data_IF_996871962302
#
_entry.id   IF_996871962302
#
_cell.length_a   1.000
_cell.length_b   1.000
_cell.length_c   1.000
_cell.angle_alpha   90.00
_cell.angle_beta   90.00
_cell.angle_gamma   90.00
#
_symmetry.space_group_name_H-M   'P 1'
#
loop_
_entity.id
_entity.type
_entity.pdbx_description
1 polymer ?
#
# COMPACT_ATOMS: atom_id res chain seq x y z
N UNK A 1 8.50 -25.66 -14.02
CA UNK A 1 8.28 -25.25 -14.97
C UNK A 1 6.96 -24.14 -15.15
N UNK A 2 6.89 -22.77 -15.06
CA UNK A 2 6.35 -22.12 -14.99
C UNK A 2 5.52 -21.65 -16.04
N UNK A 3 4.57 -22.26 -15.95
CA UNK A 3 3.41 -21.84 -17.99
C UNK A 3 3.10 -20.38 -17.15
N UNK A 4 3.52 -19.37 -18.14
CA UNK A 4 3.66 -18.25 -18.15
C UNK A 4 2.68 -18.01 -18.83
N UNK A 5 0.73 -17.55 -18.60
CA UNK A 5 -0.75 -17.46 -19.41
C UNK A 5 0.14 -15.85 -19.97
N UNK A 6 0.06 -16.01 -21.68
CA UNK A 6 0.60 -14.93 -22.25
C UNK A 6 -0.55 -14.37 -22.19
N UNK A 7 -1.10 -12.85 -21.72
CA UNK A 7 -2.23 -12.39 -21.91
C UNK A 7 -2.41 -11.69 -23.51
N UNK A 8 -3.41 -11.76 -23.75
CA UNK A 8 -3.84 -11.85 -25.55
C UNK A 8 -3.34 -10.25 -25.64
N UNK A 9 -2.67 -10.46 -26.89
CA UNK A 9 -2.00 -9.35 -27.38
C UNK A 9 -3.07 -8.74 -28.21
N UNK A 10 -3.60 -6.89 -27.62
CA UNK A 10 -4.47 -6.23 -28.49
C UNK A 10 -3.59 -4.69 -28.95
N UNK A 11 -4.02 -4.39 -29.96
CA UNK A 11 -4.09 -3.51 -30.50
C UNK A 11 -4.95 -1.87 -29.88
N UNK A 12 -4.33 -1.27 -29.01
CA UNK A 12 -4.99 -0.01 -28.77
C UNK A 12 -4.21 1.26 -28.59
N UNK A 13 -4.82 1.78 -28.46
CA UNK A 13 -4.39 3.31 -28.47
C UNK A 13 -3.27 3.08 -26.80
N UNK A 14 -2.53 4.15 -26.72
CA UNK A 14 -1.53 4.49 -25.71
C UNK A 14 -2.31 5.61 -24.41
N UNK A 15 -2.85 5.26 -23.19
CA UNK A 15 -3.61 6.68 -22.61
C UNK A 15 -2.70 8.06 -22.57
N UNK A 16 -0.96 7.78 -22.48
CA UNK A 16 -0.76 8.86 -22.40
C UNK A 16 -0.11 9.60 -23.66
N UNK A 17 0.54 8.71 -24.72
CA UNK A 17 0.81 9.34 -25.90
C UNK A 17 -0.09 9.28 -27.34
N UNK A 18 -1.62 8.58 -27.30
CA UNK A 18 -2.07 7.93 -28.08
C UNK A 18 -1.73 7.24 -29.11
N UNK A 19 -0.50 6.97 -28.88
CA UNK A 19 0.15 5.71 -29.88
C UNK A 19 -0.64 4.61 -30.11
N UNK A 20 -0.74 3.97 -30.89
CA UNK A 20 -1.71 2.36 -31.26
C UNK A 20 -0.77 1.82 -31.08
N UNK A 21 -0.67 0.77 -30.08
CA UNK A 21 0.64 -0.15 -30.02
C UNK A 21 -0.02 -1.46 -29.45
N UNK A 22 0.90 -2.83 -29.33
CA UNK A 22 0.44 -4.00 -29.39
C UNK A 22 0.50 -3.99 -27.21
N UNK A 23 -0.72 -4.17 -26.98
CA UNK A 23 -0.36 -4.27 -25.74
C UNK A 23 -1.16 -5.84 -25.28
N UNK A 24 -0.52 -5.99 -24.07
CA UNK A 24 -0.65 -7.28 -23.59
C UNK A 24 -2.25 -7.15 -22.44
N UNK A 25 -2.83 -7.84 -22.42
CA UNK A 25 -4.08 -8.25 -21.42
C UNK A 25 -4.67 -7.00 -21.06
N UNK A 26 -4.46 -6.39 -19.69
CA UNK A 26 -5.37 -5.40 -19.53
C UNK A 26 -4.70 -3.75 -19.51
N UNK A 27 -3.18 -3.82 -20.55
CA UNK A 27 -2.54 -2.67 -20.45
C UNK A 27 -3.10 -1.28 -20.70
N UNK A 28 -3.29 -0.51 -20.45
CA UNK A 28 -3.90 0.87 -20.90
C UNK A 28 -2.53 1.88 -21.27
N UNK A 29 -1.26 1.64 -20.99
CA UNK A 29 -0.27 2.73 -21.21
C UNK A 29 0.88 1.91 -21.55
N UNK A 30 1.51 2.62 -22.70
CA UNK A 30 2.74 1.56 -23.55
C UNK A 30 4.05 1.14 -22.58
N UNK A 31 4.35 0.74 -22.90
CA UNK A 31 5.77 0.23 -22.04
C UNK A 31 7.14 1.81 -21.88
N UNK A 32 7.02 2.75 -22.77
CA UNK A 32 7.71 3.61 -23.08
C UNK A 32 7.58 4.29 -21.86
N UNK A 33 5.66 4.69 -22.03
CA UNK A 33 5.31 5.96 -21.06
C UNK A 33 5.28 4.81 -18.88
N UNK A 34 5.34 3.85 -19.33
CA UNK A 34 5.38 3.08 -18.12
C UNK A 34 6.59 3.54 -17.54
N UNK A 35 7.49 3.18 -18.55
CA UNK A 35 9.31 3.46 -18.14
C UNK A 35 9.49 4.67 -17.53
N UNK A 36 9.14 5.59 -18.37
CA UNK A 36 8.87 7.46 -18.16
C UNK A 36 8.51 7.71 -16.77
N UNK A 37 7.42 7.31 -16.21
CA UNK A 37 6.30 7.66 -15.16
C UNK A 37 7.31 6.63 -13.67
N UNK A 38 7.86 5.79 -14.56
CA UNK A 38 9.10 4.53 -12.99
C UNK A 38 10.00 5.38 -13.00
N UNK A 39 10.81 6.27 -13.99
CA UNK A 39 11.98 6.54 -13.70
C UNK A 39 11.50 8.42 -13.10
N UNK A 40 10.22 8.62 -13.51
CA UNK A 40 10.17 9.57 -12.82
C UNK A 40 9.73 9.85 -11.25
N UNK A 41 9.30 8.49 -11.02
CA UNK A 41 8.82 8.52 -9.60
C UNK A 41 9.93 8.10 -8.65
N UNK A 42 11.00 7.18 -8.98
CA UNK A 42 12.42 6.82 -8.92
C UNK A 42 12.97 8.10 -8.39
N UNK A 43 13.59 8.93 -9.22
CA UNK A 43 13.95 9.89 -9.29
C UNK A 43 13.05 10.87 -8.16
N UNK A 44 12.07 11.57 -7.84
CA UNK A 44 11.03 11.80 -6.88
C UNK A 44 11.27 11.00 -5.61
N UNK A 45 11.40 9.69 -5.56
CA UNK A 45 11.51 8.93 -4.24
C UNK A 45 13.36 9.27 -4.16
N UNK A 46 14.07 9.42 -4.82
CA UNK A 46 15.77 9.32 -4.61
C UNK A 46 15.70 10.70 -4.14
N UNK A 47 15.01 12.07 -4.45
CA UNK A 47 15.50 13.47 -4.08
C UNK A 47 14.74 13.28 -2.47
N UNK A 48 13.65 12.50 -1.78
CA UNK A 48 13.15 13.10 -0.95
C UNK A 48 14.62 11.78 0.29
N UNK A 49 15.18 12.86 1.05
CA UNK A 49 16.40 12.75 2.17
C UNK A 49 15.67 11.53 2.75
N UNK A 50 16.43 10.48 2.94
CA UNK A 50 16.23 9.20 4.18
C UNK A 50 15.63 9.18 5.35
N UNK A 51 16.13 10.93 6.18
CA UNK A 51 15.49 11.19 7.62
C UNK A 51 14.10 11.68 6.86
N UNK A 52 13.39 12.17 6.54
CA UNK A 52 12.12 12.80 5.94
C UNK A 52 11.55 11.74 5.52
N UNK A 53 11.92 10.09 4.81
CA UNK A 53 10.75 9.41 4.48
C UNK A 53 10.67 8.04 5.99
N UNK A 54 11.99 8.18 6.99
CA UNK A 54 11.33 7.55 8.14
C UNK A 54 10.31 8.69 8.82
N UNK A 55 10.47 9.98 8.89
CA UNK A 55 9.45 11.23 9.88
C UNK A 55 8.31 10.76 9.01
N UNK A 56 7.86 11.16 7.84
CA UNK A 56 6.46 10.62 7.61
C UNK A 56 5.62 9.58 7.67
N UNK A 57 6.68 8.30 7.48
CA UNK A 57 6.27 6.76 8.02
C UNK A 57 5.62 7.15 9.84
N UNK A 58 6.63 7.77 10.35
CA UNK A 58 6.71 7.86 11.68
C UNK A 58 5.41 8.58 12.17
N UNK A 59 4.86 10.13 11.53
CA UNK A 59 4.27 10.44 11.57
C UNK A 59 2.81 9.87 11.83
N UNK A 60 2.45 9.22 10.73
CA UNK A 60 1.11 8.18 10.72
C UNK A 60 0.97 7.10 11.49
N UNK A 61 2.05 6.65 12.23
CA UNK A 61 2.09 5.77 13.01
C UNK A 61 1.66 6.48 14.81
N UNK A 62 2.20 7.34 15.02
CA UNK A 62 2.09 8.03 16.38
C UNK A 62 0.85 9.29 16.61
N UNK A 63 -0.17 9.43 15.63
CA UNK A 63 -1.16 10.15 15.61
C UNK A 63 -1.96 9.49 16.68
N UNK A 64 -2.04 7.88 16.86
CA UNK A 64 -3.59 7.64 17.74
C UNK A 64 -3.11 6.82 18.84
N UNK A 65 -2.17 7.16 18.97
CA UNK A 65 -1.14 6.40 20.79
C UNK A 65 -1.94 5.37 21.24
N UNK A 66 -2.07 4.15 20.26
CA UNK A 66 -2.44 2.97 19.91
C UNK A 66 -1.29 1.84 20.81
N UNK A 67 -1.91 1.32 22.02
CA UNK A 67 -1.07 0.56 22.84
C UNK A 67 -1.63 -0.92 22.07
N UNK A 68 -0.50 -1.99 21.56
CA UNK A 68 -1.48 -3.28 21.35
C UNK A 68 -0.13 -4.50 22.71
N UNK A 69 -1.16 -5.31 23.07
CA UNK A 69 -0.77 -6.26 24.39
C UNK A 69 -1.14 -7.57 23.81
N UNK A 70 -0.55 -8.57 23.93
CA UNK A 70 -0.40 -10.10 24.24
C UNK A 70 -0.38 -10.72 25.28
N UNK A 71 -1.41 -11.42 25.35
CA UNK A 71 -1.96 -12.03 26.81
C UNK A 71 -2.43 -13.58 26.39
N UNK A 72 -2.06 -14.72 26.76
CA UNK A 72 -3.35 -15.48 26.79
C UNK A 72 -3.22 -15.91 25.55
N UNK A 73 -2.39 -16.13 24.60
CA UNK A 73 -2.46 -16.50 23.52
C UNK A 73 -3.06 -15.50 22.14
N UNK A 74 -3.13 -14.45 22.55
CA UNK A 74 -4.48 -13.07 22.27
C UNK A 74 -4.27 -12.10 22.19
N UNK A 75 -4.13 -11.03 21.07
CA UNK A 75 -3.61 -9.88 21.29
C UNK A 75 -4.77 -8.55 21.51
N UNK A 76 -5.25 -7.89 21.97
CA UNK A 76 -5.24 -6.80 22.06
C UNK A 76 -4.78 -5.07 21.94
N UNK A 77 -5.64 -4.47 21.74
CA UNK A 77 -5.16 -3.10 21.68
C UNK A 77 -6.29 -1.91 22.34
N UNK A 78 -5.66 -0.54 22.58
CA UNK A 78 -6.00 0.40 23.86
C UNK A 78 -5.52 1.41 23.32
N UNK A 79 -6.13 2.56 23.30
CA UNK A 79 -6.21 3.65 22.90
C UNK A 79 -5.96 4.88 23.79
N UNK A 80 -5.36 6.16 24.04
CA UNK A 80 -5.32 7.02 25.06
C UNK A 80 -6.51 7.47 25.53
N UNK A 81 -7.69 7.39 24.64
CA UNK A 81 -9.44 7.77 25.37
C UNK A 81 -9.92 7.11 25.79
N UNK A 82 -9.25 5.80 26.24
CA UNK A 82 -9.97 4.69 27.09
C UNK A 82 -10.34 3.28 26.81
N UNK A 83 -11.04 3.84 24.65
CA UNK A 83 -11.13 2.44 24.20
C UNK A 83 -10.47 1.57 24.36
N UNK A 84 -10.57 0.40 23.84
CA UNK A 84 -9.91 -1.23 23.94
C UNK A 84 -10.94 -2.07 23.32
N UNK A 85 -10.45 -2.67 22.86
CA UNK A 85 -10.63 -3.85 22.18
C UNK A 85 -9.98 -5.48 22.00
N UNK A 86 -10.73 -5.91 21.43
CA UNK A 86 -9.98 -7.91 21.73
C UNK A 86 -11.14 -8.97 22.26
N UNK A 87 -10.44 -9.89 22.40
CA UNK A 87 -9.36 -10.66 21.92
C UNK A 87 -8.92 -10.92 20.40
N UNK A 88 -8.28 -10.96 19.71
CA UNK A 88 -7.58 -11.07 18.74
C UNK A 88 -6.84 -12.23 18.15
N UNK A 89 -6.66 -13.00 17.92
CA UNK A 89 -5.87 -14.59 17.16
C UNK A 89 -4.78 -13.44 16.68
N UNK A 90 -4.36 -12.91 15.73
CA UNK A 90 -3.70 -12.19 14.93
C UNK A 90 -3.53 -10.25 15.52
N UNK A 91 -1.75 -10.24 15.39
CA UNK A 91 -1.30 -8.75 15.55
C UNK A 91 -2.21 -7.67 14.46
N UNK A 92 -2.49 -8.45 13.14
CA UNK A 92 -3.05 -8.19 12.04
C UNK A 92 -4.51 -8.09 12.37
N UNK A 93 -5.42 -8.87 12.59
CA UNK A 93 -6.79 -8.40 12.85
C UNK A 93 -6.75 -7.39 13.86
N UNK A 94 -5.66 -7.28 15.44
CA UNK A 94 -6.14 -6.06 15.93
C UNK A 94 -5.99 -4.59 15.55
N UNK A 95 -4.86 -5.04 14.87
CA UNK A 95 -4.57 -3.28 14.00
C UNK A 95 -5.66 -3.23 12.95
N UNK A 96 -6.32 -3.68 12.25
CA UNK A 96 -7.43 -3.12 11.49
C UNK A 96 -8.26 -3.29 11.64
N UNK A 97 -8.85 -3.66 13.20
CA UNK A 97 -10.11 -3.28 13.77
C UNK A 97 -9.70 -2.03 14.74
N UNK A 98 -7.99 -1.70 15.03
CA UNK A 98 -7.91 -0.66 15.54
C UNK A 98 -8.06 0.32 14.35
N UNK A 99 -7.84 0.18 13.50
CA UNK A 99 -7.89 1.14 12.32
C UNK A 99 -9.23 1.41 12.21
N UNK A 100 -10.32 0.43 12.05
CA UNK A 100 -11.38 0.89 11.76
C UNK A 100 -12.16 2.04 12.87
N UNK A 101 -12.10 1.70 14.11
CA UNK A 101 -12.03 1.84 15.22
C UNK A 101 -12.06 3.83 15.31
N UNK A 102 -11.10 4.36 14.68
CA UNK A 102 -10.62 5.54 14.63
C UNK A 102 -10.94 5.76 12.58
N UNK A 103 -11.35 5.10 12.38
CA UNK A 103 -12.20 5.67 10.49
C UNK A 103 -10.64 5.57 9.89
N UNK A 104 -9.83 4.73 10.01
CA UNK A 104 -8.53 5.10 8.96
C UNK A 104 -9.05 3.95 7.92
N UNK A 105 -8.99 4.43 6.61
CA UNK A 105 -8.74 3.69 5.82
C UNK A 105 -7.57 1.92 5.57
N UNK A 106 -8.47 0.95 5.38
CA UNK A 106 -7.11 0.04 5.12
C UNK A 106 -6.03 0.29 4.02
N UNK A 107 -4.87 0.33 4.94
CA UNK A 107 -3.63 0.00 4.03
C UNK A 107 -3.89 -1.21 3.35
N UNK A 108 -4.39 -1.25 1.60
CA UNK A 108 -4.81 -1.96 0.96
C UNK A 108 -2.91 -2.38 0.50
N UNK A 109 -2.28 -3.04 1.13
CA UNK A 109 -0.79 -3.80 0.32
C UNK A 109 -1.13 -4.98 0.13
#
# INVERSE_FOLDING_TARGET
MARRKGGKVVNRPCKHCGEVLPMVGKQRVCKKCQQAQKTAWQNEYNHIPAAERKVRADKRRKDLGLTFSFSGGKWTWHAPNGLSNGPFDTIRAARNDARKAFGLKEEKR
#
